data_IF_104519009926
#
_entry.id   IF_104519009926
#
_cell.length_a   1.000
_cell.length_b   1.000
_cell.length_c   1.000
_cell.angle_alpha   90.00
_cell.angle_beta   90.00
_cell.angle_gamma   90.00
#
_symmetry.space_group_name_H-M   'P 1'
#
loop_
_entity.id
_entity.type
_entity.pdbx_description
1 polymer ?
#
# COMPACT_ATOMS: atom_id res chain seq x y z
N UNK A 1 20.29 -0.62 -12.64
CA UNK A 1 20.14 -1.33 -14.21
C UNK A 1 19.19 -0.60 -14.63
N UNK A 2 19.00 -0.55 -16.37
CA UNK A 2 17.91 -0.13 -16.98
C UNK A 2 16.65 -0.27 -16.17
N UNK A 3 16.14 -1.67 -15.66
CA UNK A 3 14.94 -1.82 -15.77
C UNK A 3 14.15 -0.83 -14.47
N UNK A 4 14.83 -0.21 -13.61
CA UNK A 4 14.67 0.49 -12.76
C UNK A 4 14.40 2.08 -13.54
N UNK A 5 15.31 2.22 -14.51
CA UNK A 5 14.25 3.50 -14.94
C UNK A 5 13.32 3.37 -15.59
N UNK A 6 13.02 2.39 -16.21
CA UNK A 6 11.89 2.25 -17.12
C UNK A 6 10.37 2.43 -15.91
N UNK A 7 10.46 1.54 -14.98
CA UNK A 7 9.95 1.55 -14.29
C UNK A 7 9.37 2.62 -13.52
N UNK A 8 10.34 3.55 -13.38
CA UNK A 8 10.13 4.86 -12.75
C UNK A 8 9.92 5.63 -13.94
N UNK A 9 9.84 5.76 -14.90
CA UNK A 9 9.28 6.95 -15.83
C UNK A 9 7.99 6.65 -16.05
N UNK A 10 7.18 5.16 -15.63
CA UNK A 10 6.08 4.70 -16.15
C UNK A 10 5.54 5.58 -14.88
N UNK A 11 6.09 5.33 -13.44
CA UNK A 11 5.12 5.60 -12.18
C UNK A 11 5.02 7.22 -11.80
N UNK A 12 6.13 7.69 -12.65
CA UNK A 12 5.63 9.35 -12.68
C UNK A 12 5.32 9.81 -13.36
N UNK A 13 4.16 9.27 -14.46
CA UNK A 13 3.28 10.00 -14.99
C UNK A 13 2.10 9.57 -14.48
N UNK A 14 1.05 9.06 -13.84
CA UNK A 14 0.29 8.79 -12.82
C UNK A 14 0.44 9.50 -11.65
N UNK A 15 1.64 9.26 -10.73
CA UNK A 15 1.58 9.58 -9.77
C UNK A 15 3.43 10.51 -9.40
N UNK A 16 3.46 12.03 -9.97
CA UNK A 16 4.87 12.64 -9.81
C UNK A 16 5.13 12.81 -8.22
N UNK A 17 6.32 12.74 -7.89
CA UNK A 17 6.32 12.83 -6.56
C UNK A 17 5.86 11.54 -5.44
N UNK A 18 4.59 11.42 -5.73
CA UNK A 18 3.83 10.39 -4.95
C UNK A 18 3.78 8.80 -4.80
N UNK A 19 4.40 8.14 -5.69
CA UNK A 19 4.96 6.61 -5.65
C UNK A 19 6.12 6.32 -4.53
N UNK A 20 6.39 5.66 -4.24
CA UNK A 20 7.39 5.25 -3.42
C UNK A 20 8.66 4.40 -4.02
N UNK A 21 9.78 4.48 -3.84
CA UNK A 21 10.91 3.31 -4.05
C UNK A 21 12.44 4.22 -4.18
N UNK A 22 13.57 3.50 -4.79
CA UNK A 22 15.03 4.17 -4.55
C UNK A 22 15.20 5.13 -5.44
N UNK A 23 15.92 5.85 -4.82
CA UNK A 23 16.39 7.94 -5.67
C UNK A 23 15.33 8.44 -5.69
N UNK A 24 14.44 8.39 -4.55
CA UNK A 24 13.44 9.45 -4.10
C UNK A 24 14.26 10.52 -2.94
N UNK A 25 13.63 11.81 -2.92
CA UNK A 25 14.10 12.66 -1.58
C UNK A 25 14.23 12.21 -0.36
N UNK A 26 13.13 11.31 -0.16
CA UNK A 26 13.98 10.48 1.05
C UNK A 26 14.61 8.99 0.59
N UNK A 27 15.32 8.18 0.86
CA UNK A 27 16.05 7.44 0.23
C UNK A 27 15.95 6.26 1.43
N UNK A 28 14.84 5.72 0.68
CA UNK A 28 14.44 4.39 1.76
C UNK A 28 15.53 3.02 1.70
N UNK A 29 16.09 2.57 2.89
CA UNK A 29 16.58 1.07 2.73
C UNK A 29 15.97 -0.08 2.05
N UNK A 30 17.26 -0.68 1.14
CA UNK A 30 16.39 -1.92 0.92
C UNK A 30 15.45 -2.95 1.92
N UNK A 31 14.44 -2.92 1.97
CA UNK A 31 13.48 -3.68 2.62
C UNK A 31 12.62 -2.88 3.12
N UNK A 32 12.04 -1.38 3.02
CA UNK A 32 11.86 -0.49 3.70
C UNK A 32 9.83 -0.74 3.50
N UNK A 33 9.58 -1.36 2.67
CA UNK A 33 7.82 -1.59 2.89
C UNK A 33 7.47 -1.90 4.15
N UNK A 34 8.22 -2.63 5.10
CA UNK A 34 8.25 -2.90 6.27
C UNK A 34 8.65 -1.61 7.02
N UNK A 35 8.61 -0.28 6.70
CA UNK A 35 9.36 0.76 7.93
C UNK A 35 8.53 2.16 7.67
N UNK A 36 7.80 2.29 6.50
CA UNK A 36 6.74 3.01 6.19
C UNK A 36 5.36 2.83 7.49
N UNK A 37 5.05 4.22 8.51
CA UNK A 37 4.25 3.53 9.39
C UNK A 37 2.31 3.48 8.30
N UNK A 38 2.58 3.74 7.21
CA UNK A 38 1.33 3.67 6.59
C UNK A 38 1.52 1.61 6.27
N UNK A 39 2.76 1.03 5.53
CA UNK A 39 2.83 0.07 5.51
C UNK A 39 2.48 -0.81 6.82
N UNK A 40 3.33 -0.30 8.17
CA UNK A 40 2.84 -0.93 9.45
C UNK A 40 1.55 -0.90 9.92
N UNK A 41 0.76 0.37 9.77
CA UNK A 41 -0.58 0.38 10.39
C UNK A 41 -1.70 -0.21 9.62
N UNK A 42 -1.69 0.64 8.17
CA UNK A 42 -2.63 0.36 7.64
C UNK A 42 -2.84 -1.34 7.18
N UNK A 43 -1.98 -2.36 6.87
CA UNK A 43 -1.61 -3.44 6.74
C UNK A 43 -1.57 -4.66 7.81
N UNK A 44 -1.47 -3.63 9.23
CA UNK A 44 -2.56 -4.37 10.57
C UNK A 44 -3.74 -4.05 10.86
N UNK A 45 -4.14 -2.70 10.28
CA UNK A 45 -5.29 -2.65 10.15
C UNK A 45 -6.50 -3.35 8.94
N UNK A 46 -6.03 -3.95 8.40
CA UNK A 46 -6.45 -4.29 6.85
C UNK A 46 -7.02 -6.17 7.31
N UNK A 47 -5.16 -6.46 8.09
CA UNK A 47 -5.59 -8.29 7.99
C UNK A 47 -6.31 -7.78 9.46
N UNK A 48 -6.82 -7.19 10.31
CA UNK A 48 -7.91 -7.07 11.27
C UNK A 48 -9.02 -7.24 10.69
N UNK A 49 -9.06 -6.29 9.77
CA UNK A 49 -10.58 -6.21 9.10
C UNK A 49 -11.00 -7.31 8.22
N UNK A 50 -9.96 -8.15 7.40
CA UNK A 50 -10.09 -8.75 6.68
C UNK A 50 -10.01 -10.09 6.93
N UNK A 51 -9.73 -10.60 8.12
CA UNK A 51 -9.35 -11.94 8.76
C UNK A 51 -10.15 -12.10 10.29
N UNK A 52 -10.74 -10.71 10.67
CA UNK A 52 -11.88 -10.56 11.58
C UNK A 52 -12.73 -12.21 11.41
N UNK A 53 -12.90 -12.36 10.08
CA UNK A 53 -14.07 -13.39 10.08
C UNK A 53 -13.75 -14.33 8.69
N UNK A 54 -14.11 -15.85 8.92
CA UNK A 54 -13.25 -16.50 8.48
C UNK A 54 -13.98 -16.47 6.57
N UNK A 55 -13.23 -15.92 5.77
CA UNK A 55 -13.57 -15.46 3.91
C UNK A 55 -14.27 -16.87 3.44
N UNK A 56 -15.07 -16.56 2.64
CA UNK A 56 -16.11 -17.76 2.52
C UNK A 56 -15.59 -18.05 0.90
N UNK A 57 -15.28 -16.65 0.29
CA UNK A 57 -15.03 -16.91 -1.03
C UNK A 57 -14.18 -16.20 -2.01
N UNK A 58 -13.80 -15.40 -3.11
CA UNK A 58 -13.23 -14.43 -3.38
C UNK A 58 -14.26 -12.75 -3.89
N UNK A 59 -15.20 -13.17 -3.90
CA UNK A 59 -16.32 -12.23 -3.73
C UNK A 59 -16.27 -11.51 -2.24
N UNK A 60 -16.50 -12.32 -1.74
CA UNK A 60 -16.68 -11.67 -0.11
C UNK A 60 -15.01 -11.10 0.69
N UNK A 61 -14.12 -11.60 -0.46
CA UNK A 61 -12.88 -10.78 -0.08
C UNK A 61 -12.93 -9.57 -0.53
N UNK A 62 -13.25 -9.40 -1.91
CA UNK A 62 -13.34 -8.49 -2.32
C UNK A 62 -13.89 -7.47 -1.92
N UNK A 63 -14.94 -7.66 -1.15
CA UNK A 63 -16.19 -6.76 -0.65
C UNK A 63 -15.59 -6.25 0.55
N UNK A 64 -15.18 -7.18 1.45
CA UNK A 64 -14.30 -6.67 2.62
C UNK A 64 -13.05 -5.79 2.34
N UNK A 65 -12.22 -5.98 1.61
CA UNK A 65 -11.19 -4.71 0.82
C UNK A 65 -11.86 -3.69 0.91
N UNK A 66 -12.66 -3.72 0.05
CA UNK A 66 -13.45 -2.25 -0.40
C UNK A 66 -14.02 -1.20 1.30
N UNK A 67 -14.64 -1.95 1.60
CA UNK A 67 -15.40 -2.00 2.96
C UNK A 67 -14.35 -1.12 4.00
N UNK A 68 -13.03 -1.88 3.97
CA UNK A 68 -11.51 -1.52 4.69
C UNK A 68 -11.09 -0.64 4.09
N UNK A 69 -10.81 -0.07 3.06
CA UNK A 69 -10.87 1.17 2.09
C UNK A 69 -12.00 2.07 2.55
N UNK A 70 -12.86 2.14 2.95
CA UNK A 70 -13.80 3.21 2.64
C UNK A 70 -13.78 3.28 4.33
N UNK A 71 -13.90 2.77 5.15
CA UNK A 71 -13.97 3.17 6.66
C UNK A 71 -12.70 3.94 7.22
N UNK A 72 -11.20 4.21 6.09
CA UNK A 72 -10.01 4.53 6.65
C UNK A 72 -10.51 5.80 6.24
N UNK A 73 -10.82 6.34 7.50
CA UNK A 73 -11.13 7.77 7.71
C UNK A 73 -9.67 8.50 7.71
N UNK A 74 -9.62 10.27 7.16
CA UNK A 74 -8.46 10.92 7.10
C UNK A 74 -8.02 11.19 8.31
N UNK A 75 -8.87 11.11 9.87
CA UNK A 75 -8.62 10.84 11.37
C UNK A 75 -7.56 9.80 11.43
N UNK A 76 -7.69 8.84 10.60
CA UNK A 76 -6.61 7.52 11.21
C UNK A 76 -5.19 7.57 10.18
N UNK A 77 -5.24 8.55 9.01
CA UNK A 77 -4.01 8.37 8.42
C UNK A 77 -3.25 9.93 9.11
#
# INVERSE_FOLDING_TARGET
>A
GLYGICVRRWLDRPFPDHWIGHRRPVEWPSRSADLTPLDIYLWGYFKAMMYHMKVQNMGHLKERTRDACANITSDVL
#
